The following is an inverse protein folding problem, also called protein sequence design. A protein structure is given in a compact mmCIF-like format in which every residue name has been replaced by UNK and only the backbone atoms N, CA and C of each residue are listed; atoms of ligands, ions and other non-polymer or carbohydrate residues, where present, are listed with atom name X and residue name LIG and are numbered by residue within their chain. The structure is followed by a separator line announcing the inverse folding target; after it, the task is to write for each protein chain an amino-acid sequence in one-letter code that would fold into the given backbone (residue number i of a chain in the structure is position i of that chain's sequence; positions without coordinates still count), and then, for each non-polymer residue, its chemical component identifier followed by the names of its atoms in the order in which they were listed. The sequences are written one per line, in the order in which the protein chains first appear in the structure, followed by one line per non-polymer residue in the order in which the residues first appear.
data_IF_481424220197
#
_entry.id   IF_481424220197
#
_cell.length_a   1.000
_cell.length_b   1.000
_cell.length_c   1.000
_cell.angle_alpha   90.00
_cell.angle_beta   90.00
_cell.angle_gamma   90.00
#
_symmetry.space_group_name_H-M   'P 1'
#
loop_
_entity.id
_entity.type
_entity.pdbx_description
1 polymer ?
#
# COMPACT_ATOMS: atom_id res chain seq x y z
N UNK A 1 -16.83 -0.93 -15.80
CA UNK A 1 -15.75 -1.90 -15.47
C UNK A 1 -14.57 -0.64 -14.93
N UNK A 2 -14.42 -0.86 -13.89
CA UNK A 2 -13.13 -0.15 -12.78
C UNK A 2 -11.72 -0.85 -13.24
N UNK A 3 -10.68 -0.18 -13.80
CA UNK A 3 -9.58 -0.39 -14.15
C UNK A 3 -9.06 -0.63 -12.87
N UNK A 4 -8.08 -1.83 -12.73
CA UNK A 4 -8.05 -2.02 -10.75
C UNK A 4 -6.17 -1.23 -10.79
N UNK A 5 -6.15 -0.90 -9.48
CA UNK A 5 -4.95 -0.57 -9.26
C UNK A 5 -4.23 -1.46 -10.10
N UNK A 6 -2.61 -1.20 -10.70
CA UNK A 6 -1.62 -2.55 -10.90
C UNK A 6 -1.16 -3.55 -9.48
N UNK A 7 -1.40 -2.62 -7.97
CA UNK A 7 -0.95 -3.46 -7.54
C UNK A 7 -2.52 -4.30 -7.21
N UNK A 8 -3.68 -3.83 -7.01
CA UNK A 8 -4.65 -4.10 -6.16
C UNK A 8 -6.08 -4.43 -7.22
N UNK A 9 -5.68 -5.05 -8.56
CA UNK A 9 -6.59 -5.13 -9.09
C UNK A 9 -7.76 -6.45 -8.75
N UNK A 10 -8.54 -5.86 -8.26
CA UNK A 10 -9.96 -6.91 -7.81
C UNK A 10 -10.76 -6.95 -9.34
N UNK A 11 -11.21 -8.28 -9.64
CA UNK A 11 -12.23 -8.23 -10.64
C UNK A 11 -13.36 -7.68 -10.27
N UNK A 12 -14.63 -6.93 -10.88
CA UNK A 12 -15.82 -6.72 -10.22
C UNK A 12 -16.83 -7.60 -10.91
N UNK A 13 -17.63 -8.21 -9.72
CA UNK A 13 -18.90 -8.77 -10.33
C UNK A 13 -19.69 -7.57 -10.65
N UNK A 14 -20.60 -7.56 -11.59
CA UNK A 14 -21.36 -6.56 -12.00
C UNK A 14 -22.36 -6.34 -10.95
N UNK A 15 -22.22 -4.83 -10.73
CA UNK A 15 -23.04 -4.32 -9.79
C UNK A 15 -22.87 -2.80 -10.31
N UNK A 16 -23.80 -2.10 -10.68
CA UNK A 16 -23.94 -0.58 -10.89
C UNK A 16 -23.44 0.34 -9.95
N UNK A 17 -21.97 0.29 -9.17
CA UNK A 17 -22.23 2.13 -8.97
C UNK A 17 -20.74 1.97 -8.05
N UNK A 18 -20.22 2.78 -8.03
CA UNK A 18 -18.56 3.73 -7.76
C UNK A 18 -18.51 3.39 -6.16
N UNK A 19 -18.06 2.63 -6.22
CA UNK A 19 -17.82 2.49 -4.45
C UNK A 19 -16.43 3.06 -4.84
N UNK A 20 -16.29 3.54 -3.73
CA UNK A 20 -14.62 3.65 -3.26
C UNK A 20 -13.90 2.77 -2.95
N UNK A 21 -12.82 2.71 -3.10
CA UNK A 21 -11.62 1.62 -2.59
C UNK A 21 -11.21 1.43 -0.78
N UNK A 22 -12.09 2.16 -0.65
CA UNK A 22 -12.13 2.04 0.92
C UNK A 22 -12.36 0.89 1.54
N UNK A 23 -12.59 0.01 0.74
CA UNK A 23 -13.00 -1.53 1.34
C UNK A 23 -11.15 -2.35 1.41
N UNK A 24 -10.27 -1.93 0.70
CA UNK A 24 -9.14 -2.77 0.60
C UNK A 24 -8.45 -2.48 2.04
N UNK A 25 -8.57 -1.51 2.94
CA UNK A 25 -8.30 -1.12 4.17
C UNK A 25 -9.21 -1.31 5.48
N UNK A 26 -10.33 -1.66 5.01
CA UNK A 26 -11.58 -1.87 5.97
C UNK A 26 -11.31 -3.13 6.27
N UNK A 27 -10.31 -3.87 5.29
CA UNK A 27 -10.69 -5.68 5.81
C UNK A 27 -9.01 -5.51 6.70
N UNK A 28 -8.29 -4.99 6.33
CA UNK A 28 -7.38 -5.20 7.50
C UNK A 28 -7.61 -4.92 8.86
N UNK A 29 -8.72 -4.39 9.42
CA UNK A 29 -9.27 -4.79 9.95
C UNK A 29 -9.49 -6.06 11.24
N UNK A 30 -9.35 -6.69 10.36
CA UNK A 30 -9.52 -8.81 10.97
C UNK A 30 -8.21 -8.68 11.08
N UNK A 31 -7.07 -7.85 11.79
CA UNK A 31 -6.10 -8.79 11.79
C UNK A 31 -5.97 -9.43 13.51
N UNK A 32 -5.78 -10.71 12.96
CA UNK A 32 -6.12 -11.63 14.36
C UNK A 32 -6.20 -11.28 15.34
N UNK A 33 -6.45 -11.37 16.57
CA UNK A 33 -6.33 -11.06 17.91
C UNK A 33 -5.26 -10.29 18.38
N UNK A 34 -5.53 -9.12 18.76
CA UNK A 34 -4.70 -8.20 18.96
C UNK A 34 -3.80 -8.05 20.44
N UNK A 35 -4.09 -8.85 21.38
CA UNK A 35 -3.10 -9.28 22.43
C UNK A 35 -1.92 -10.43 21.64
N UNK A 36 -1.53 -11.32 21.21
CA UNK A 36 -0.69 -11.75 20.49
C UNK A 36 0.33 -11.05 19.76
N UNK A 37 -0.22 -9.89 19.47
CA UNK A 37 0.72 -9.08 18.65
C UNK A 37 1.16 -8.22 18.80
N UNK A 38 0.87 -7.64 20.21
CA UNK A 38 1.33 -6.37 20.94
C UNK A 38 2.95 -6.26 20.85
N UNK A 39 3.51 -6.91 20.97
CA UNK A 39 5.51 -6.55 21.00
C UNK A 39 5.77 -6.61 19.73
N UNK A 40 4.99 -6.89 18.60
CA UNK A 40 5.72 -7.55 17.46
C UNK A 40 5.24 -6.65 16.16
N UNK A 41 6.54 -5.62 15.67
CA UNK A 41 6.48 -5.02 14.33
C UNK A 41 6.41 -5.72 13.01
N UNK A 42 6.54 -7.44 13.14
CA UNK A 42 6.83 -8.27 12.19
C UNK A 42 5.82 -9.01 11.99
N UNK A 43 5.59 -9.56 11.01
CA UNK A 43 5.11 -11.05 10.75
C UNK A 43 3.39 -10.77 10.33
N UNK A 44 2.89 -9.23 9.83
CA UNK A 44 1.98 -8.96 9.31
C UNK A 44 2.02 -8.86 7.55
N UNK A 45 3.00 -9.24 6.91
CA UNK A 45 2.80 -9.33 5.41
C UNK A 45 1.91 -10.56 5.05
N UNK A 46 2.36 -11.59 5.32
CA UNK A 46 1.38 -12.58 5.17
C UNK A 46 -0.25 -12.22 5.42
N UNK A 47 -0.44 -11.17 6.22
CA UNK A 47 -1.89 -10.92 6.53
C UNK A 47 -2.34 -9.95 5.65
N UNK A 48 -1.20 -9.28 4.87
CA UNK A 48 -1.82 -7.95 3.88
C UNK A 48 -2.62 -8.13 2.71
N UNK A 49 -3.84 -7.61 2.72
CA UNK A 49 -5.22 -7.80 1.93
C UNK A 49 -5.80 -9.05 1.85
N UNK A 50 -5.79 -10.15 2.96
CA UNK A 50 -5.95 -11.51 3.92
C UNK A 50 -7.23 -11.92 2.98
N UNK A 51 -8.28 -11.22 2.93
CA UNK A 51 -9.99 -11.38 1.95
C UNK A 51 -9.57 -11.41 0.32
N UNK A 52 -8.40 -11.07 -0.13
CA UNK A 52 -8.27 -10.62 -1.24
C UNK A 52 -7.40 -11.73 -1.76
N UNK A 53 -5.91 -12.13 -1.02
CA UNK A 53 -5.08 -12.51 -1.24
C UNK A 53 -5.17 -14.10 -1.36
N UNK A 54 -6.07 -14.65 -0.46
CA UNK A 54 -6.61 -15.83 -0.53
C UNK A 54 -7.70 -15.94 -0.52
N UNK A 55 -7.99 -17.71 -0.89
CA UNK A 55 -9.67 -18.42 -1.47
C UNK A 55 -9.87 -18.42 -0.53
N UNK A 56 -9.46 -19.03 0.53
CA UNK A 56 -10.29 -19.59 1.86
C UNK A 56 -10.48 -18.27 2.74
N UNK A 57 -11.01 -18.51 3.93
CA UNK A 57 -11.45 -17.34 4.70
C UNK A 57 -10.16 -17.81 6.20
N UNK A 58 -9.41 -17.07 6.44
CA UNK A 58 -8.06 -16.89 7.33
C UNK A 58 -9.04 -17.17 8.63
N UNK A 59 -8.31 -17.61 9.58
CA UNK A 59 -8.64 -17.74 10.72
C UNK A 59 -7.59 -17.23 11.84
N UNK A 60 -7.95 -16.33 12.68
CA UNK A 60 -6.62 -15.98 13.59
C UNK A 60 -5.49 -16.92 14.27
N UNK A 61 -4.41 -16.43 13.78
CA UNK A 61 -2.72 -16.90 14.39
C UNK A 61 -2.96 -18.35 13.59
N UNK A 62 -3.85 -18.31 12.00
CA UNK A 62 -3.05 -19.51 11.20
C UNK A 62 -1.96 -18.95 10.27
N UNK A 63 -1.25 -20.18 10.20
CA UNK A 63 -0.14 -20.17 9.21
C UNK A 63 -0.63 -19.69 8.04
N UNK A 64 0.08 -19.10 7.16
CA UNK A 64 -0.61 -18.52 5.84
C UNK A 64 0.21 -19.07 4.65
N UNK A 65 1.36 -19.98 5.68
CA UNK A 65 2.18 -20.53 3.91
C UNK A 65 1.77 -21.14 3.12
N UNK A 66 0.45 -22.39 3.65
CA UNK A 66 0.06 -23.73 2.71
C UNK A 66 -1.78 -23.27 2.77
N UNK A 67 -1.74 -21.39 2.59
CA UNK A 67 -2.79 -21.21 2.39
C UNK A 67 -3.14 -20.97 0.88
N UNK A 68 -4.65 -21.25 0.28
CA UNK A 68 -4.34 -21.43 -1.62
C UNK A 68 -4.79 -19.84 -1.79
N UNK A 69 -3.70 -19.58 -2.77
CA UNK A 69 -3.51 -17.77 -2.71
C UNK A 69 -4.20 -17.44 -3.97
N UNK A 70 -5.38 -16.86 -4.14
CA UNK A 70 -5.90 -16.60 -5.12
C UNK A 70 -5.24 -15.84 -6.47
N UNK A 71 -5.30 -16.53 -7.46
CA UNK A 71 -4.33 -16.35 -8.70
C UNK A 71 -4.99 -14.99 -9.14
N UNK A 72 -5.68 -14.31 -9.01
CA UNK A 72 -6.37 -13.23 -9.52
C UNK A 72 -5.91 -11.80 -8.97
N UNK A 73 -5.60 -12.22 -7.23
CA UNK A 73 -4.99 -11.31 -6.56
C UNK A 73 -3.85 -10.67 -7.17
N UNK A 74 -3.34 -9.06 -7.68
CA UNK A 74 -2.76 -8.57 -8.41
C UNK A 74 -1.47 -8.60 -7.43
N UNK A 75 -1.03 -9.09 -6.56
CA UNK A 75 0.02 -8.96 -5.37
C UNK A 75 0.38 -10.40 -5.46
N UNK A 76 -0.28 -11.48 -5.80
CA UNK A 76 0.23 -12.59 -6.15
C UNK A 76 0.24 -13.33 -7.52
N UNK A 77 0.72 -12.43 -8.52
CA UNK A 77 0.72 -12.49 -9.56
C UNK A 77 2.44 -11.94 -9.81
N UNK A 78 3.41 -13.34 -10.53
CA UNK A 78 4.74 -13.20 -10.29
C UNK A 78 5.31 -11.57 -10.94
N UNK A 79 4.62 -11.20 -11.99
CA UNK A 79 5.44 -10.01 -12.51
C UNK A 79 5.14 -8.92 -11.15
N UNK A 80 4.60 -8.96 -10.33
CA UNK A 80 4.86 -7.87 -9.39
C UNK A 80 5.41 -7.95 -7.77
N UNK A 81 6.27 -9.33 -8.12
CA UNK A 81 6.81 -10.18 -6.72
C UNK A 81 7.85 -8.83 -6.44
N UNK A 82 8.15 -8.59 -5.39
CA UNK A 82 9.34 -7.78 -4.82
C UNK A 82 9.30 -6.11 -5.28
N UNK A 83 7.72 -6.16 -5.75
CA UNK A 83 7.32 -4.41 -5.71
C UNK A 83 7.54 -3.46 -4.51
N UNK A 84 8.26 -2.69 -4.71
CA UNK A 84 8.57 -1.81 -3.41
C UNK A 84 7.59 -0.50 -3.28
N UNK A 85 6.61 -0.35 -4.36
CA UNK A 85 6.09 1.58 -4.43
C UNK A 85 4.44 0.57 -4.90
N UNK A 86 3.41 1.14 -3.89
CA UNK A 86 2.39 0.47 -4.02
C UNK A 86 1.56 1.63 -4.83
N UNK A 87 1.06 1.04 -6.00
CA UNK A 87 -0.01 2.33 -6.50
C UNK A 87 -1.60 2.14 -6.02
N UNK A 88 -2.18 3.27 -5.75
CA UNK A 88 -3.35 3.05 -5.14
C UNK A 88 -4.06 4.38 -5.32
N UNK A 89 -5.39 4.14 -5.61
CA UNK A 89 -6.47 5.35 -5.81
C UNK A 89 -7.11 6.29 -4.49
N UNK A 90 -7.93 6.99 -4.62
CA UNK A 90 -8.56 7.77 -3.51
C UNK A 90 -8.88 7.21 -2.64
N UNK A 91 -8.70 7.99 -1.30
CA UNK A 91 -8.83 7.93 -0.05
C UNK A 91 -8.71 6.08 0.65
N UNK A 92 -7.09 5.89 0.46
CA UNK A 92 -6.39 4.81 0.71
C UNK A 92 -6.13 5.26 2.29
N UNK A 93 -6.53 3.58 2.69
CA UNK A 93 -6.31 3.89 4.18
C UNK A 93 -7.76 4.18 5.07
N UNK A 94 -8.76 4.33 4.38
CA UNK A 94 -9.81 4.72 5.14
C UNK A 94 -10.31 3.52 6.47
N UNK A 95 -10.33 2.74 5.94
CA UNK A 95 -11.26 1.36 6.67
C UNK A 95 -10.05 1.34 8.27
N UNK A 96 -8.86 1.79 8.53
CA UNK A 96 -7.71 1.04 8.86
C UNK A 96 -7.79 2.67 10.10
N UNK A 97 -7.90 2.44 11.45
CA UNK A 97 -7.85 3.43 12.36
C UNK A 97 -6.50 2.87 13.61
N UNK A 98 -5.71 1.66 12.75
CA UNK A 98 -4.77 0.98 13.53
C UNK A 98 -3.34 1.08 12.61
N UNK A 99 -1.89 1.04 13.21
CA UNK A 99 -0.93 0.86 13.22
C UNK A 99 -0.45 -0.29 12.13
N UNK A 100 -1.67 -1.47 12.80
CA UNK A 100 -0.99 -2.69 11.79
C UNK A 100 -0.98 -2.35 10.35
N UNK A 101 -2.21 -1.76 9.79
CA UNK A 101 -1.50 -2.19 8.68
C UNK A 101 -0.90 -1.19 7.84
N UNK A 102 -0.22 -0.34 8.23
CA UNK A 102 1.28 0.05 7.65
C UNK A 102 2.61 -0.93 8.10
N UNK A 103 1.84 -1.68 9.21
CA UNK A 103 3.18 -2.59 9.45
C UNK A 103 2.97 -3.94 8.44
N UNK A 104 1.33 -4.44 8.41
CA UNK A 104 1.76 -5.49 7.26
C UNK A 104 2.03 -5.07 5.42
N UNK A 105 1.89 -3.68 5.47
CA UNK A 105 2.27 -2.80 3.65
C UNK A 105 4.03 -2.97 4.07
N UNK A 106 4.59 -2.65 5.00
CA UNK A 106 6.15 -2.47 5.09
C UNK A 106 6.93 -3.90 5.32
N UNK A 107 6.27 -4.59 6.05
CA UNK A 107 6.59 -6.49 6.23
C UNK A 107 6.17 -7.13 5.10
N UNK A 108 5.32 -6.86 3.96
CA UNK A 108 4.86 -6.98 2.36
C UNK A 108 5.90 -6.31 1.71
N UNK A 109 7.01 -5.35 1.93
CA UNK A 109 8.19 -4.88 1.39
C UNK A 109 7.82 -3.49 0.79
N UNK A 110 6.72 -3.14 1.16
CA UNK A 110 6.52 -1.60 0.58
C UNK A 110 6.98 -0.21 0.77
N UNK A 111 8.09 0.22 0.48
CA UNK A 111 8.41 1.51 1.01
C UNK A 111 7.56 2.77 0.93
N UNK A 112 7.20 2.90 -0.67
CA UNK A 112 6.36 3.94 -0.69
C UNK A 112 4.53 3.32 -1.31
N UNK A 113 4.08 4.70 -0.99
CA UNK A 113 2.02 4.26 -1.56
C UNK A 113 2.30 5.54 -2.26
N UNK A 114 1.51 5.39 -3.60
CA UNK A 114 1.12 6.72 -4.57
C UNK A 114 -0.02 6.65 -4.50
N UNK A 115 -0.93 7.69 -4.13
CA UNK A 115 -2.32 7.41 -4.00
C UNK A 115 -2.56 9.25 -4.53
N UNK A 116 -4.15 9.13 -5.23
CA UNK A 116 -4.56 10.16 -5.05
C UNK A 116 -5.44 11.35 -3.54
N UNK A 117 -5.53 10.31 -2.83
CA UNK A 117 -5.68 10.90 -1.49
C UNK A 117 -5.71 9.42 -0.60
N UNK A 118 -5.35 9.88 0.59
CA UNK A 118 -5.16 8.95 2.04
C UNK A 118 -6.26 9.38 2.85
N UNK A 119 -6.60 8.41 3.55
CA UNK A 119 -7.04 8.52 4.99
C UNK A 119 -6.30 8.92 5.88
N UNK A 120 -6.95 10.06 7.03
CA UNK A 120 -5.70 10.70 7.62
C UNK A 120 -4.86 9.83 8.81
N UNK A 121 -5.40 9.15 9.56
CA UNK A 121 -4.76 8.38 10.25
C UNK A 121 -4.05 7.37 9.73
N UNK A 122 -4.07 6.91 8.56
CA UNK A 122 -3.18 5.99 7.65
C UNK A 122 -1.70 6.55 6.90
N UNK A 123 -2.12 8.02 6.61
CA UNK A 123 -1.08 8.40 6.54
C UNK A 123 -0.48 8.85 7.27
N UNK A 124 -0.52 9.47 8.65
CA UNK A 124 -0.09 9.91 9.81
C UNK A 124 0.77 8.50 10.25
N UNK A 125 0.30 7.32 9.77
CA UNK A 125 1.01 6.44 10.71
C UNK A 125 1.91 5.41 9.43
N UNK A 126 1.78 5.86 8.24
CA UNK A 126 2.46 5.66 7.31
C UNK A 126 4.05 6.30 8.36
N UNK A 127 4.27 7.56 7.82
CA UNK A 127 5.18 8.36 8.43
C UNK A 127 5.80 7.29 9.95
N UNK A 128 5.26 7.05 10.96
CA UNK A 128 5.57 6.68 12.03
C UNK A 128 6.31 5.33 11.88
N UNK A 129 5.79 4.59 10.17
CA UNK A 129 6.53 3.19 10.17
C UNK A 129 7.47 3.13 9.22
N UNK A 130 7.71 4.52 8.92
CA UNK A 130 8.75 4.31 7.69
C UNK A 130 8.71 4.10 6.24
N UNK A 131 7.13 4.63 6.14
CA UNK A 131 6.59 4.29 4.49
C UNK A 131 6.15 5.48 4.13
N UNK A 132 6.64 5.94 2.78
CA UNK A 132 6.79 7.65 2.56
C UNK A 132 4.87 7.19 1.49
N UNK A 133 4.09 8.00 1.99
CA UNK A 133 3.08 8.11 1.21
C UNK A 133 2.79 9.44 0.49
N UNK A 134 2.75 8.93 -0.68
CA UNK A 134 2.67 10.37 -1.96
C UNK A 134 1.57 10.29 -2.39
N UNK A 135 1.15 11.72 -2.57
CA UNK A 135 -0.32 12.34 -3.33
C UNK A 135 0.21 12.63 -4.45
N UNK A 136 -0.70 12.44 -5.15
CA UNK A 136 -0.24 13.04 -6.87
C UNK A 136 -1.73 13.13 -7.09
N UNK A 137 -1.96 13.99 -8.14
CA UNK A 137 -3.10 13.88 -8.58
C UNK A 137 -3.52 12.94 -9.65
N UNK A 138 -4.95 12.81 -9.59
CA UNK A 138 -5.96 11.38 -10.05
C UNK A 138 -5.16 11.28 -11.32
N UNK A 139 -5.14 12.62 -12.19
CA UNK A 139 -4.80 12.30 -14.08
C UNK A 139 -3.09 11.23 -13.83
N UNK A 140 -2.58 11.95 -13.04
CA UNK A 140 -0.95 10.98 -12.98
C UNK A 140 -1.23 9.64 -12.24
N UNK A 141 -2.04 9.44 -11.19
CA UNK A 141 -1.96 8.32 -10.44
C UNK A 141 -2.11 7.26 -11.74
N UNK A 142 -3.63 7.47 -12.43
CA UNK A 142 -4.18 6.59 -13.77
C UNK A 142 -3.30 6.64 -14.98
N UNK A 143 -2.32 8.11 -15.27
CA UNK A 143 -1.19 7.37 -16.08
C UNK A 143 -0.14 6.53 -15.81
N UNK A 144 0.77 6.53 -14.43
CA UNK A 144 1.18 5.49 -13.76
C UNK A 144 0.70 4.25 -14.05
N UNK A 145 -0.98 3.87 -13.26
CA UNK A 145 -1.55 2.88 -13.66
C UNK A 145 -1.41 2.00 -15.05
N UNK A 146 -1.73 3.07 -15.53
CA UNK A 146 -1.82 2.27 -17.01
C UNK A 146 -0.28 1.93 -18.08
N UNK A 147 0.66 2.97 -17.73
CA UNK A 147 2.28 2.25 -17.82
C UNK A 147 2.11 1.01 -17.14
N UNK A 148 1.98 0.96 -15.74
CA UNK A 148 2.68 -0.32 -15.35
C UNK A 148 1.84 -1.15 -15.47
N UNK A 149 0.34 -1.58 -16.08
CA UNK A 149 -0.14 -2.44 -17.07
C UNK A 149 0.23 -2.80 -17.85
N UNK A 150 0.63 -1.72 -18.58
CA UNK A 150 0.69 -2.18 -20.10
C UNK A 150 2.62 -2.63 -19.82
N UNK A 151 2.89 -2.53 -19.28
CA UNK A 151 5.00 -2.57 -19.15
C UNK A 151 4.82 -3.90 -17.94
N UNK A 152 5.48 -4.84 -17.99
CA UNK A 152 6.01 -5.91 -17.08
C UNK A 152 7.28 -5.18 -16.56
N UNK A 153 7.26 -5.12 -15.32
CA UNK A 153 8.95 -4.88 -14.73
C UNK A 153 9.11 -3.21 -15.22
N UNK A 154 7.96 -2.19 -14.59
CA UNK A 154 8.26 -1.02 -14.80
C UNK A 154 8.36 -0.44 -13.56
N UNK A 155 9.51 0.18 -13.31
CA UNK A 155 9.99 1.08 -12.78
C UNK A 155 10.03 2.68 -12.25
N UNK A 156 9.53 2.63 -10.78
CA UNK A 156 9.71 4.52 -10.73
C UNK A 156 10.80 4.80 -10.36
N UNK A 157 11.68 5.70 -9.98
CA UNK A 157 11.91 6.63 -9.39
C UNK A 157 11.56 7.56 -8.36
N UNK A 158 12.02 7.17 -6.92
CA UNK A 158 11.30 7.85 -6.12
C UNK A 158 12.54 8.43 -5.31
N UNK A 159 12.30 9.67 -5.80
CA UNK A 159 13.50 10.73 -5.26
C UNK A 159 13.21 11.45 -4.05
N UNK A 160 12.68 10.69 -2.72
CA UNK A 160 12.42 11.49 -1.18
C UNK A 160 13.16 13.33 -1.11
N UNK A 161 14.72 13.07 -1.47
CA UNK A 161 15.68 14.61 -1.36
C UNK A 161 14.63 15.73 -2.25
N UNK A 162 15.03 15.21 -3.17
CA UNK A 162 14.11 16.42 -4.27
C UNK A 162 12.85 16.12 -4.56
N UNK A 163 12.19 15.06 -3.99
CA UNK A 163 10.54 15.47 -4.22
C UNK A 163 10.08 15.16 -4.87
N UNK A 164 10.61 14.32 -6.24
CA UNK A 164 9.80 13.96 -7.07
C UNK A 164 10.04 12.70 -7.40
N UNK A 165 9.10 12.43 -8.24
CA UNK A 165 8.51 10.41 -8.93
C UNK A 165 9.25 10.63 -10.18
N UNK A 166 10.33 10.07 -10.76
CA UNK A 166 10.65 9.77 -11.96
C UNK A 166 10.02 8.62 -12.52
N UNK A 167 9.40 8.59 -13.52
CA UNK A 167 9.20 7.65 -14.54
C UNK A 167 10.39 6.93 -15.69
N UNK A 168 10.45 6.23 -16.57
CA UNK A 168 11.15 5.50 -17.55
C UNK A 168 11.42 6.60 -18.24
N UNK A 169 10.68 7.22 -18.85
CA UNK A 169 10.86 8.82 -20.22
C UNK A 169 11.28 9.33 -19.64
N UNK A 170 11.68 9.66 -18.31
CA UNK A 170 12.42 10.78 -17.45
C UNK A 170 11.60 12.26 -17.13
N UNK A 171 9.97 11.63 -17.43
CA UNK A 171 9.16 12.93 -16.55
C UNK A 171 9.09 12.77 -15.17
N UNK A 172 9.45 13.87 -14.89
CA UNK A 172 9.40 14.05 -12.95
C UNK A 172 8.27 14.80 -12.69
N UNK A 173 7.29 14.07 -11.80
CA UNK A 173 6.39 14.11 -11.08
C UNK A 173 6.66 14.97 -9.91
N UNK A 174 6.57 16.06 -9.33
CA UNK A 174 6.93 16.77 -8.31
C UNK A 174 5.74 16.61 -6.76
N UNK A 175 5.91 15.96 -5.86
CA UNK A 175 4.89 15.70 -4.73
C UNK A 175 5.63 16.48 -3.13
N UNK A 176 4.29 16.53 -2.98
CA UNK A 176 5.22 17.65 -1.42
C UNK A 176 4.98 17.03 0.08
N UNK A 177 5.81 17.06 0.60
CA UNK A 177 6.23 16.54 1.70
C UNK A 177 6.61 17.49 3.41
N UNK A 178 6.05 17.51 4.37
CA UNK A 178 6.30 18.45 5.31
C UNK A 178 7.87 18.02 5.63
N UNK A 179 8.32 19.34 6.00
CA UNK A 179 9.62 19.71 5.89
C UNK A 179 10.35 18.45 7.55
N UNK A 180 10.00 18.13 8.42
CA UNK A 180 10.15 17.70 9.60
C UNK A 180 10.31 16.21 9.66
N UNK A 181 9.10 15.92 8.28
CA UNK A 181 8.85 13.83 7.93
C UNK A 181 9.24 13.58 6.80
N UNK A 182 10.51 14.65 6.01
CA UNK A 182 11.26 14.02 5.01
C UNK A 182 12.36 14.29 6.22
N UNK A 183 12.94 15.08 7.09
CA UNK A 183 14.03 14.61 7.51
C UNK A 183 13.50 13.41 8.34
N UNK A 184 12.63 13.28 9.14
CA UNK A 184 12.41 11.66 9.65
C UNK A 184 12.73 10.25 8.74
N UNK A 185 12.30 10.57 7.81
CA UNK A 185 12.54 9.39 6.78
C UNK A 185 13.34 9.79 6.47
N UNK A 186 14.58 10.68 5.62
CA UNK A 186 15.73 10.33 5.49
C UNK A 186 16.60 10.28 6.57
N UNK A 187 16.56 10.61 7.84
CA UNK A 187 17.45 9.90 8.90
C UNK A 187 17.11 9.02 9.43
N UNK A 188 15.88 7.81 9.16
CA UNK A 188 15.23 6.88 10.10
C UNK A 188 15.24 7.25 11.26
N UNK A 189 14.65 8.35 11.78
CA UNK A 189 14.04 8.64 13.05
C UNK A 189 12.63 8.43 12.93
N UNK A 190 12.54 7.45 14.82
CA UNK A 190 10.99 7.59 14.64
C UNK A 190 10.85 8.34 15.67
N UNK A 191 8.97 8.85 16.14
CA UNK A 191 8.96 10.31 17.69
C UNK A 191 9.40 9.94 18.35
N UNK A 192 10.59 8.55 18.92
CA UNK A 192 10.89 8.15 20.39
C UNK A 192 12.30 8.81 20.09
N UNK A 193 12.70 8.47 19.05
CA UNK A 193 14.46 8.92 18.79
C UNK A 193 15.13 10.68 18.98
N UNK A 194 13.41 11.21 18.78
CA UNK A 194 13.65 12.55 18.79
C UNK A 194 13.14 13.12 20.64
N UNK A 195 13.51 12.25 21.73
CA UNK A 195 13.46 12.52 23.02
C UNK A 195 14.63 12.15 23.57
#
# INVERSE_FOLDING_TARGET
ERSPCPFLRAERSSASDPEPLGWATDRLRRCPDDRRWSDKRSGFGPNAFDEWRYMDVGQPGQDNSNRPKNPNFVLNQPRYQGAEVLLTRANFGCGSSREHAPWALLDFGFKAIIAESFADIFFNNCFKNGILPIVLPAGEVEALVQQVEATPGYKLIVDLPSQVVVRPDGHAIPFQIDAFRKECLLNGWDDIGLT
#
